data_IF_902782707629
#
_entry.id   IF_902782707629
#
_cell.length_a   1.000
_cell.length_b   1.000
_cell.length_c   1.000
_cell.angle_alpha   90.00
_cell.angle_beta   90.00
_cell.angle_gamma   90.00
#
_symmetry.space_group_name_H-M   'P 1'
#
loop_
_entity.id
_entity.type
_entity.pdbx_description
1 polymer ?
#
# COMPACT_ATOMS: atom_id res chain seq x y z
N UNK A 1 26.34 -11.89 -1.47
CA UNK A 1 25.07 -12.44 -1.29
C UNK A 1 24.65 -11.50 0.28
N UNK A 2 25.51 -12.27 1.06
CA UNK A 2 25.40 -11.92 2.44
C UNK A 2 25.58 -10.47 2.92
N UNK A 3 26.26 -9.66 2.25
CA UNK A 3 26.77 -8.37 2.40
C UNK A 3 25.83 -7.65 1.79
N UNK A 4 25.33 -8.29 0.76
CA UNK A 4 23.86 -7.26 -0.05
C UNK A 4 22.80 -7.41 0.71
N UNK A 5 22.46 -8.26 1.69
CA UNK A 5 21.81 -8.71 2.17
C UNK A 5 21.73 -7.83 4.00
N UNK A 6 22.92 -8.13 4.31
CA UNK A 6 23.57 -7.15 5.37
C UNK A 6 23.67 -5.65 5.09
N UNK A 7 23.82 -4.98 4.49
CA UNK A 7 23.86 -3.65 4.02
C UNK A 7 22.17 -3.43 3.71
N UNK A 8 21.64 -4.01 3.35
CA UNK A 8 19.69 -3.97 3.06
C UNK A 8 19.21 -3.73 4.23
N UNK A 9 19.40 -4.66 4.84
CA UNK A 9 19.05 -4.87 6.68
C UNK A 9 19.44 -3.49 7.35
N UNK A 10 20.62 -3.60 7.03
CA UNK A 10 21.07 -2.29 8.13
C UNK A 10 20.25 -0.69 7.19
N UNK A 11 20.69 -0.79 6.18
CA UNK A 11 19.54 0.45 5.69
C UNK A 11 18.31 0.78 6.24
N UNK A 12 17.55 0.06 6.14
CA UNK A 12 16.08 -0.55 6.32
C UNK A 12 16.53 -0.20 7.94
N UNK A 13 17.11 -0.26 8.84
CA UNK A 13 17.14 0.20 10.29
C UNK A 13 17.46 0.99 10.55
N UNK A 14 18.26 2.35 9.85
CA UNK A 14 18.60 3.66 9.73
C UNK A 14 17.44 3.98 9.61
N UNK A 15 16.83 4.00 8.63
CA UNK A 15 15.59 4.13 8.04
C UNK A 15 14.03 3.89 9.21
N UNK A 16 14.40 3.06 9.88
CA UNK A 16 13.13 3.03 11.19
C UNK A 16 13.19 3.40 12.30
N UNK A 17 14.70 4.24 12.71
CA UNK A 17 15.37 4.79 13.60
C UNK A 17 14.66 6.42 12.98
N UNK A 18 14.85 6.66 11.93
CA UNK A 18 14.79 8.14 11.65
C UNK A 18 12.84 8.33 11.19
N UNK A 19 12.29 7.37 11.39
CA UNK A 19 10.84 7.44 11.26
C UNK A 19 10.53 7.60 12.52
N UNK A 20 10.98 6.68 13.46
CA UNK A 20 10.41 6.88 14.67
C UNK A 20 11.11 8.78 15.70
N UNK A 21 12.32 9.17 15.15
CA UNK A 21 13.07 10.28 15.85
C UNK A 21 11.65 11.11 15.29
N UNK A 22 11.60 11.32 13.55
CA UNK A 22 10.90 12.39 12.78
C UNK A 22 9.40 12.47 13.38
N UNK A 23 8.83 11.35 13.76
CA UNK A 23 7.08 10.76 14.47
C UNK A 23 7.65 11.46 15.37
N UNK A 24 8.25 11.14 16.29
CA UNK A 24 8.38 11.76 18.14
C UNK A 24 8.53 12.95 17.83
N UNK A 25 9.50 13.53 16.82
CA UNK A 25 9.52 15.13 16.94
C UNK A 25 8.38 15.75 16.09
N UNK A 26 7.56 15.54 15.63
CA UNK A 26 6.52 15.57 14.79
C UNK A 26 5.18 15.98 15.67
N UNK A 27 4.84 15.29 16.45
CA UNK A 27 4.09 14.92 17.50
C UNK A 27 3.92 15.98 18.76
N UNK A 28 5.21 16.29 18.69
CA UNK A 28 6.53 17.24 20.09
C UNK A 28 6.11 18.89 19.37
N UNK A 29 6.27 19.35 17.94
CA UNK A 29 6.34 20.41 17.31
C UNK A 29 4.84 21.06 16.80
N UNK A 30 3.74 20.13 16.60
CA UNK A 30 2.84 20.18 16.27
C UNK A 30 1.97 21.34 17.61
N UNK A 31 2.06 22.59 16.80
CA UNK A 31 1.18 23.62 18.06
C UNK A 31 0.12 23.05 18.93
N UNK A 32 -0.36 23.05 20.00
CA UNK A 32 -1.40 22.83 20.81
C UNK A 32 -1.39 21.28 21.73
N UNK A 33 -1.35 21.17 22.92
CA UNK A 33 -0.79 20.19 23.86
C UNK A 33 -1.92 19.30 23.32
N UNK A 34 -2.10 17.78 23.16
CA UNK A 34 -3.18 17.02 23.59
C UNK A 34 -3.82 17.13 23.82
N UNK A 35 -3.91 17.60 25.03
CA UNK A 35 -4.75 18.14 26.21
C UNK A 35 -5.51 19.38 25.89
N UNK A 36 -5.21 20.17 25.27
CA UNK A 36 -5.74 21.41 24.39
C UNK A 36 -6.82 21.21 23.77
N UNK A 37 -6.25 19.94 22.34
CA UNK A 37 -6.83 19.61 21.36
C UNK A 37 -8.44 19.00 21.62
N UNK A 38 -7.97 18.35 22.98
CA UNK A 38 -9.09 17.15 23.27
C UNK A 38 -10.25 18.55 24.13
N UNK A 39 -10.15 19.03 25.19
CA UNK A 39 -10.96 20.09 25.62
C UNK A 39 -10.99 21.39 24.86
N UNK A 40 -10.95 21.77 23.87
CA UNK A 40 -11.18 23.21 23.48
C UNK A 40 -10.55 24.25 23.94
N UNK A 41 -10.69 25.50 23.66
CA UNK A 41 -10.58 26.47 24.04
C UNK A 41 -11.08 26.98 25.47
N UNK A 42 -12.26 26.43 26.06
CA UNK A 42 -13.50 26.69 27.06
C UNK A 42 -12.80 25.76 28.41
N UNK A 43 -12.31 24.93 29.05
CA UNK A 43 -11.68 24.14 29.44
C UNK A 43 -11.13 24.14 30.67
N UNK A 44 -11.26 24.18 31.75
CA UNK A 44 -10.79 24.34 33.34
C UNK A 44 -9.46 24.00 33.21
N UNK A 45 -8.55 25.31 33.88
CA UNK A 45 -6.85 25.00 34.19
C UNK A 45 -6.70 23.51 34.68
N UNK A 46 -7.48 23.13 35.78
CA UNK A 46 -7.11 22.01 36.61
C UNK A 46 -7.26 20.99 35.89
N UNK A 47 -8.37 20.68 35.14
CA UNK A 47 -8.42 19.72 33.81
C UNK A 47 -7.22 19.20 32.87
N UNK A 48 -6.76 20.84 32.49
CA UNK A 48 -5.80 20.75 31.39
C UNK A 48 -4.54 20.12 32.61
N UNK A 49 -4.20 20.81 33.72
CA UNK A 49 -3.35 20.36 34.25
C UNK A 49 -2.74 19.10 34.49
N UNK A 50 -3.56 18.32 34.92
CA UNK A 50 -3.92 16.97 35.14
C UNK A 50 -3.78 15.68 34.15
N UNK A 51 -4.47 16.12 32.80
CA UNK A 51 -4.11 15.21 31.26
C UNK A 51 -2.55 15.68 31.14
N UNK A 52 -2.16 16.81 31.22
CA UNK A 52 -0.59 17.32 30.54
C UNK A 52 0.10 16.65 31.64
N UNK A 53 -0.35 15.86 32.86
CA UNK A 53 0.85 15.10 33.90
C UNK A 53 0.29 13.34 33.31
N UNK A 54 -1.24 13.29 33.39
CA UNK A 54 -1.22 11.99 32.95
C UNK A 54 -0.57 11.45 32.08
N UNK A 55 -0.30 12.50 30.71
CA UNK A 55 0.27 12.24 29.49
C UNK A 55 1.74 12.21 29.29
N UNK A 56 2.17 12.74 30.99
CA UNK A 56 3.57 13.00 30.92
C UNK A 56 4.26 14.12 30.15
N UNK A 57 3.38 15.01 29.80
CA UNK A 57 3.64 16.29 28.70
C UNK A 57 4.92 17.69 29.48
N UNK A 58 4.64 17.16 30.84
CA UNK A 58 5.71 18.10 31.60
C UNK A 58 6.61 17.65 31.75
N UNK A 59 7.48 16.54 31.45
CA UNK A 59 8.74 15.94 31.51
C UNK A 59 9.41 16.47 30.07
N UNK A 60 10.73 16.22 30.51
CA UNK A 60 11.59 17.28 29.69
C UNK A 60 11.87 15.96 27.86
N UNK A 61 11.74 16.81 27.07
CA UNK A 61 11.68 15.93 25.52
C UNK A 61 12.17 14.83 25.09
N UNK A 62 13.68 14.88 26.38
CA UNK A 62 14.94 13.71 26.08
C UNK A 62 14.08 12.64 27.01
N UNK A 63 13.70 12.72 27.79
CA UNK A 63 12.90 11.34 29.20
C UNK A 63 12.28 11.24 27.94
N UNK A 64 11.61 11.74 27.63
CA UNK A 64 9.40 11.40 27.03
C UNK A 64 10.32 10.76 25.77
N UNK A 65 11.23 11.01 24.92
CA UNK A 65 11.86 9.68 23.87
C UNK A 65 12.05 8.86 24.33
N UNK A 66 13.20 9.20 25.23
CA UNK A 66 13.67 7.43 26.21
C UNK A 66 12.78 6.99 26.49
N UNK A 67 11.90 7.37 27.37
CA UNK A 67 10.19 6.22 27.71
C UNK A 67 9.81 6.11 26.45
N UNK A 68 9.09 6.37 25.71
CA UNK A 68 8.55 6.09 24.19
C UNK A 68 9.59 4.92 23.57
N UNK A 69 10.91 5.20 23.22
CA UNK A 69 11.59 4.34 22.79
C UNK A 69 11.76 3.06 23.60
N UNK A 70 11.50 3.01 24.43
CA UNK A 70 11.56 1.94 25.74
C UNK A 70 9.96 1.11 25.63
N UNK A 71 9.13 1.98 25.46
CA UNK A 71 7.97 0.98 25.42
C UNK A 71 7.79 0.92 24.39
N UNK A 72 7.99 1.17 22.66
CA UNK A 72 7.69 0.77 21.70
C UNK A 72 8.92 -0.61 21.71
N UNK A 73 10.06 -0.69 22.06
CA UNK A 73 10.52 -2.36 22.24
C UNK A 73 9.93 -3.37 22.92
N UNK A 74 9.24 -2.90 23.79
CA UNK A 74 8.09 -3.68 24.51
C UNK A 74 7.04 -3.98 23.64
N UNK A 75 6.25 -3.53 22.64
CA UNK A 75 5.42 -3.84 21.80
C UNK A 75 4.55 -2.79 22.36
N UNK A 76 4.59 -2.28 23.43
CA UNK A 76 3.43 -0.99 23.71
C UNK A 76 3.42 0.48 22.95
N UNK A 77 2.63 0.65 21.96
CA UNK A 77 1.86 1.71 21.36
C UNK A 77 1.48 2.96 22.22
N UNK A 78 1.03 2.95 23.11
CA UNK A 78 0.05 3.54 24.10
C UNK A 78 -1.12 3.30 23.99
N UNK A 79 -1.76 4.70 24.55
CA UNK A 79 -3.25 4.40 25.55
C UNK A 79 -3.85 5.43 24.22
N UNK A 80 -5.07 5.25 23.14
CA UNK A 80 -6.13 6.23 22.60
C UNK A 80 -6.63 6.58 23.76
N UNK A 81 -6.04 8.59 23.18
CA UNK A 81 -6.40 9.44 24.47
C UNK A 81 -8.09 9.31 24.38
N UNK A 82 -8.86 9.48 22.56
CA UNK A 82 -10.19 9.33 22.74
C UNK A 82 -10.68 8.34 23.28
N UNK A 83 -10.82 6.60 22.67
CA UNK A 83 -11.26 5.88 22.92
C UNK A 83 -10.56 5.63 24.25
N UNK A 84 -10.01 5.66 25.41
CA UNK A 84 -9.16 5.06 26.27
C UNK A 84 -8.91 3.40 26.48
N UNK A 85 -8.56 3.38 25.24
CA UNK A 85 -8.45 1.59 24.82
C UNK A 85 -6.78 1.84 24.45
N UNK A 86 -6.20 0.61 24.87
CA UNK A 86 -4.66 0.46 23.96
C UNK A 86 -4.63 0.12 22.72
N UNK A 87 -3.70 1.41 21.85
CA UNK A 87 -3.65 1.54 20.13
C UNK A 87 -3.50 0.09 20.06
N UNK A 88 -2.42 -0.79 20.43
CA UNK A 88 -2.42 -2.11 19.44
C UNK A 88 -3.30 -2.77 19.51
N UNK A 89 -4.48 -2.90 20.59
CA UNK A 89 -5.75 -3.50 20.26
C UNK A 89 -6.42 -3.50 19.29
N UNK A 90 -6.63 -1.61 19.23
CA UNK A 90 -7.24 -1.25 18.31
C UNK A 90 -6.88 -1.62 16.88
N UNK A 91 -5.49 -1.58 16.29
CA UNK A 91 -4.65 -1.80 14.96
C UNK A 91 -4.90 -3.37 14.79
N UNK A 92 -4.54 -4.25 15.84
CA UNK A 92 -4.85 -5.70 15.52
C UNK A 92 -6.51 -6.18 15.24
N UNK A 93 -7.41 -5.00 15.84
CA UNK A 93 -9.01 -5.31 15.34
C UNK A 93 -8.80 -5.05 13.79
N UNK A 94 -8.29 -4.14 13.26
CA UNK A 94 -8.82 -3.32 11.97
C UNK A 94 -7.93 -3.60 10.79
N UNK A 95 -6.46 -4.30 11.24
CA UNK A 95 -5.28 -4.70 10.29
C UNK A 95 -5.78 -5.66 9.17
N UNK A 96 -6.77 -6.84 10.03
CA UNK A 96 -7.22 -8.17 9.24
C UNK A 96 -7.59 -7.52 7.75
N UNK A 97 -8.93 -6.47 8.12
CA UNK A 97 -9.35 -5.73 6.88
C UNK A 97 -9.11 -5.37 5.95
N UNK A 98 -7.90 -4.46 6.43
CA UNK A 98 -6.59 -3.97 5.46
C UNK A 98 -6.22 -4.87 4.18
N UNK A 99 -5.66 -5.74 4.96
CA UNK A 99 -4.51 -7.03 4.56
C UNK A 99 -5.69 -7.72 3.64
N UNK A 100 -7.34 -8.31 4.12
CA UNK A 100 -7.87 -9.02 2.92
C UNK A 100 -8.52 -8.00 1.77
N UNK A 101 -8.40 -6.25 2.22
CA UNK A 101 -8.29 -5.40 0.76
C UNK A 101 -7.45 -5.57 0.01
N UNK A 102 -5.94 -5.26 0.77
CA UNK A 102 -5.17 -5.46 -0.18
C UNK A 102 -4.87 -7.10 -0.58
N UNK A 103 -4.87 -7.60 -0.52
CA UNK A 103 -5.10 -9.24 -1.14
C UNK A 103 -5.92 -9.20 -2.61
N UNK A 104 -7.43 -9.00 -2.40
CA UNK A 104 -8.10 -8.51 -2.93
C UNK A 104 -7.83 -7.85 -4.68
N UNK A 105 -6.93 -6.73 -3.85
CA UNK A 105 -6.83 -5.57 -5.19
C UNK A 105 -5.55 -5.97 -5.82
N UNK A 106 -4.47 -6.48 -4.93
CA UNK A 106 -3.77 -7.21 -5.77
C UNK A 106 -4.22 -8.47 -6.75
N UNK A 107 -4.88 -9.40 -6.49
CA UNK A 107 -5.46 -10.24 -7.09
C UNK A 107 -6.25 -9.51 -8.64
N UNK A 108 -6.92 -8.80 -8.09
CA UNK A 108 -7.35 -8.01 -9.28
C UNK A 108 -6.16 -7.43 -10.30
N UNK A 109 -5.31 -6.59 -9.72
CA UNK A 109 -3.92 -5.52 -10.68
C UNK A 109 -3.61 -6.70 -11.26
N UNK A 110 -3.29 -7.94 -10.68
CA UNK A 110 -2.18 -8.80 -11.53
C UNK A 110 -2.64 -9.75 -12.47
N UNK A 111 -3.71 -10.06 -12.15
CA UNK A 111 -4.60 -10.80 -13.02
C UNK A 111 -5.65 -10.12 -14.32
N UNK A 112 -5.52 -8.82 -13.94
CA UNK A 112 -6.11 -7.86 -15.14
C UNK A 112 -5.31 -6.93 -15.65
N UNK A 113 -4.34 -7.11 -14.88
CA UNK A 113 -2.65 -6.06 -15.67
C UNK A 113 -2.00 -7.36 -16.93
N UNK A 114 -2.04 -8.48 -16.56
CA UNK A 114 -1.14 -9.58 -16.98
C UNK A 114 -1.91 -9.66 -18.31
N UNK A 115 -3.25 -9.72 -18.32
CA UNK A 115 -3.80 -10.15 -19.31
C UNK A 115 -4.48 -9.36 -20.16
N UNK A 116 -4.37 -8.09 -19.79
CA UNK A 116 -5.00 -6.77 -20.71
C UNK A 116 -2.94 -6.78 -21.41
N UNK A 117 -2.14 -6.78 -20.98
CA UNK A 117 -0.52 -6.93 -21.23
C UNK A 117 -0.66 -7.49 -22.12
N UNK A 118 -1.11 -8.96 -21.97
CA UNK A 118 -0.93 -10.06 -23.18
C UNK A 118 -1.68 -9.76 -24.26
N UNK A 119 -3.17 -9.57 -24.09
CA UNK A 119 -3.69 -9.44 -24.78
C UNK A 119 -3.46 -8.17 -26.35
N UNK A 120 -3.16 -6.97 -25.09
CA UNK A 120 -2.38 -5.74 -25.95
C UNK A 120 -1.69 -5.88 -26.92
N UNK A 121 -0.25 -6.85 -26.58
CA UNK A 121 1.08 -7.11 -27.01
C UNK A 121 0.57 -8.20 -28.03
N UNK A 122 -0.46 -9.38 -27.85
CA UNK A 122 -0.92 -9.88 -28.89
C UNK A 122 -1.25 -9.77 -30.18
N UNK A 123 -2.39 -8.70 -29.94
CA UNK A 123 -3.34 -7.97 -31.09
C UNK A 123 -2.58 -6.07 -31.39
N UNK A 124 -1.70 -6.17 -30.84
CA UNK A 124 -0.74 -5.16 -31.02
C UNK A 124 -1.10 -4.27 -32.61
N UNK A 125 -1.28 -2.99 -32.64
CA UNK A 125 -1.96 -1.79 -33.68
C UNK A 125 -3.14 -2.10 -33.94
N UNK A 126 -3.87 -3.23 -32.87
CA UNK A 126 -5.41 -3.84 -33.72
C UNK A 126 -6.10 -2.52 -32.53
N UNK A 127 -7.71 -2.65 -32.79
CA UNK A 127 -9.04 -2.49 -31.34
C UNK A 127 -8.80 -2.88 -30.20
N UNK A 128 -8.42 -4.09 -30.10
CA UNK A 128 -7.81 -4.33 -28.73
C UNK A 128 -7.11 -3.79 -27.88
N UNK A 129 -5.98 -3.65 -28.68
CA UNK A 129 -4.66 -2.84 -27.90
C UNK A 129 -4.90 -1.54 -27.23
N UNK A 130 -5.59 -0.93 -28.53
CA UNK A 130 -5.86 0.41 -27.98
C UNK A 130 -6.98 0.94 -27.30
N UNK A 131 -8.02 -0.29 -27.01
CA UNK A 131 -9.00 -0.35 -25.79
C UNK A 131 -8.09 -0.74 -24.54
N UNK A 132 -7.79 -1.91 -24.83
CA UNK A 132 -6.90 -2.20 -23.22
C UNK A 132 -5.23 -1.21 -23.03
N UNK A 133 -5.02 -0.71 -23.39
CA UNK A 133 -4.00 0.44 -23.66
C UNK A 133 -4.88 1.82 -23.17
N UNK A 134 -5.91 2.35 -23.86
CA UNK A 134 -6.66 3.39 -23.07
C UNK A 134 -7.37 3.07 -21.59
N UNK A 135 -8.03 1.98 -21.23
CA UNK A 135 -8.12 1.82 -19.84
C UNK A 135 -7.20 1.76 -19.46
N UNK A 136 -5.66 0.91 -19.49
CA UNK A 136 -4.71 1.21 -18.25
C UNK A 136 -4.20 2.82 -18.32
N UNK A 137 -3.98 3.24 -19.57
CA UNK A 137 -4.05 4.59 -19.14
C UNK A 137 -4.78 5.73 -18.21
N UNK A 138 -6.39 5.09 -18.47
CA UNK A 138 -6.91 6.00 -17.25
C UNK A 138 -7.00 5.45 -16.12
N UNK A 139 -6.90 3.79 -15.54
CA UNK A 139 -6.52 3.66 -14.71
C UNK A 139 -5.36 4.40 -13.50
N UNK A 140 -4.36 4.67 -14.21
CA UNK A 140 -3.02 5.58 -13.79
C UNK A 140 -2.81 7.09 -13.68
N UNK A 141 -4.03 7.43 -15.00
CA UNK A 141 -3.89 8.88 -14.84
C UNK A 141 -5.50 9.46 -14.06
N UNK A 142 -6.19 8.64 -13.79
CA UNK A 142 -7.31 9.30 -13.06
C UNK A 142 -7.04 9.08 -11.35
N UNK A 143 -7.47 10.07 -10.66
CA UNK A 143 -7.29 10.03 -8.86
C UNK A 143 -8.32 9.17 -8.61
N UNK A 144 -7.71 7.87 -7.98
CA UNK A 144 -8.15 6.89 -7.09
C UNK A 144 -9.66 7.26 -6.20
N UNK A 145 -10.07 8.82 -5.74
CA UNK A 145 -11.27 8.60 -5.35
C UNK A 145 -11.97 9.13 -6.24
N UNK A 146 -12.00 9.48 -7.55
CA UNK A 146 -12.92 10.31 -8.54
C UNK A 146 -13.34 8.20 -8.75
N UNK A 147 -12.97 7.76 -9.16
CA UNK A 147 -12.65 6.56 -9.75
C UNK A 147 -13.72 5.64 -8.72
N UNK A 148 -13.30 5.85 -7.58
CA UNK A 148 -14.24 5.23 -6.55
C UNK A 148 -15.66 5.82 -6.48
N UNK A 149 -15.49 7.09 -6.53
CA UNK A 149 -17.06 8.00 -6.70
C UNK A 149 -18.22 7.29 -7.94
N UNK A 150 -17.15 7.10 -8.77
CA UNK A 150 -18.19 7.28 -10.00
C UNK A 150 -18.51 5.26 -10.10
N UNK A 151 -17.22 4.49 -10.03
CA UNK A 151 -17.73 3.31 -9.72
C UNK A 151 -18.47 2.88 -8.58
N UNK A 152 -18.50 3.33 -7.23
CA UNK A 152 -19.95 3.11 -6.66
C UNK A 152 -20.99 3.98 -6.55
N UNK A 153 -21.15 5.15 -7.81
CA UNK A 153 -22.31 5.90 -8.67
C UNK A 153 -23.33 5.13 -8.90
N UNK A 154 -22.42 4.30 -10.16
CA UNK A 154 -22.74 3.26 -11.17
C UNK A 154 -23.32 2.29 -10.92
N UNK A 155 -22.47 1.34 -10.13
CA UNK A 155 -22.71 -0.07 -9.87
C UNK A 155 -23.50 -0.17 -8.39
N UNK A 156 -23.06 0.15 -7.58
CA UNK A 156 -24.01 0.62 -6.11
C UNK A 156 -24.82 1.15 -6.25
N UNK A 157 -25.21 2.42 -6.41
CA UNK A 157 -26.49 3.13 -6.18
C UNK A 157 -27.46 3.17 -7.57
N UNK A 158 -26.93 3.14 -9.07
CA UNK A 158 -27.85 3.18 -10.01
C UNK A 158 -28.09 1.73 -10.25
N UNK A 159 -27.41 0.51 -10.38
CA UNK A 159 -27.42 -0.62 -10.93
C UNK A 159 -27.94 -1.23 -9.85
N UNK A 160 -27.36 -1.69 -8.60
CA UNK A 160 -27.29 -1.79 -7.49
C UNK A 160 -26.86 -3.52 -7.40
N UNK A 161 -25.70 -3.89 -8.20
CA UNK A 161 -25.06 -4.71 -7.73
C UNK A 161 -24.25 -5.27 -7.12
N UNK A 162 -23.87 -3.71 -6.33
CA UNK A 162 -22.93 -4.44 -5.68
C UNK A 162 -23.35 -2.82 -4.03
N UNK A 163 -22.88 -3.59 -3.01
CA UNK A 163 -23.43 -2.21 -1.39
C UNK A 163 -22.64 -1.63 -1.86
N UNK A 164 -22.73 -0.24 -1.51
CA UNK A 164 -22.53 1.10 -1.46
C UNK A 164 -21.36 0.93 -0.60
N UNK A 165 -21.17 0.60 0.61
CA UNK A 165 -20.39 0.72 2.31
C UNK A 165 -20.51 -0.51 2.47
N UNK A 166 -19.40 -0.85 3.71
CA UNK A 166 -19.09 -1.69 4.85
C UNK A 166 -18.39 -2.49 4.37
N UNK A 167 -17.94 -3.61 5.37
CA UNK A 167 -17.24 -4.26 5.53
C UNK A 167 -17.82 -5.93 5.67
N UNK A 168 -17.94 -6.88 5.31
CA UNK A 168 -18.28 -8.08 5.91
C UNK A 168 -18.37 -9.45 4.99
N UNK A 169 -18.71 -8.99 3.72
CA UNK A 169 -18.90 -9.88 2.49
C UNK A 169 -18.17 -9.57 1.68
N UNK A 170 -17.85 -10.59 0.63
CA UNK A 170 -17.02 -10.58 -0.59
C UNK A 170 -17.01 -9.52 -1.66
N UNK A 171 -19.19 -9.41 -1.92
CA UNK A 171 -19.04 -8.70 -2.41
C UNK A 171 -19.03 -6.72 -2.33
N UNK A 172 -19.01 -6.60 -0.56
CA UNK A 172 -18.29 -5.12 -0.27
C UNK A 172 -16.53 -4.78 -0.96
N UNK A 173 -16.02 -5.93 -0.99
CA UNK A 173 -14.89 -6.48 -1.59
C UNK A 173 -14.56 -5.61 -3.08
N UNK A 174 -15.14 -6.01 -3.60
CA UNK A 174 -15.26 -5.88 -4.91
C UNK A 174 -15.23 -4.56 -5.77
N UNK A 175 -15.88 -3.67 -5.29
CA UNK A 175 -15.57 -2.26 -6.11
C UNK A 175 -14.23 -1.86 -5.48
N UNK A 176 -14.09 -1.38 -4.04
CA UNK A 176 -12.77 -1.00 -3.39
C UNK A 176 -11.31 -1.99 -3.90
N UNK A 177 -11.71 -3.19 -4.53
CA UNK A 177 -10.37 -3.57 -5.06
C UNK A 177 -9.92 -3.45 -6.72
N UNK A 178 -11.33 -2.98 -7.26
CA UNK A 178 -10.96 -2.70 -8.82
C UNK A 178 -10.59 -0.86 -8.18
N UNK A 179 -11.18 -0.21 -7.57
CA UNK A 179 -10.57 1.12 -7.65
C UNK A 179 -8.88 0.75 -6.99
N UNK A 180 -8.36 0.47 -6.37
CA UNK A 180 -7.47 0.09 -5.98
C UNK A 180 -6.41 -0.70 -7.14
N UNK A 181 -7.03 -1.76 -7.65
CA UNK A 181 -5.86 -2.24 -8.59
C UNK A 181 -5.95 -1.88 -9.64
N UNK A 182 -7.17 -1.17 -10.64
CA UNK A 182 -7.13 -0.67 -11.47
C UNK A 182 -5.68 0.10 -12.17
N UNK A 183 -5.53 0.83 -11.37
CA UNK A 183 -4.08 1.72 -11.27
C UNK A 183 -3.26 0.96 -11.65
N UNK A 184 -2.84 0.28 -10.94
CA UNK A 184 -1.99 -0.92 -10.67
C UNK A 184 -1.61 -2.08 -11.92
N UNK A 185 -3.14 -2.39 -11.78
CA UNK A 185 -3.00 -3.28 -13.34
C UNK A 185 -2.32 -2.11 -14.33
N UNK A 186 -2.94 -1.07 -14.82
CA UNK A 186 -2.35 -0.41 -15.82
C UNK A 186 -0.85 -0.15 -16.29
N UNK A 187 -0.64 0.07 -14.86
CA UNK A 187 0.99 0.03 -14.76
C UNK A 187 1.99 -1.46 -15.17
N UNK A 188 1.32 -2.71 -14.78
CA UNK A 188 1.74 -3.98 -14.94
C UNK A 188 1.22 -4.69 -16.50
N UNK A 189 0.15 -3.76 -17.21
CA UNK A 189 -0.46 -4.15 -18.26
C UNK A 189 0.24 -3.16 -19.14
N UNK A 190 1.00 -2.15 -18.99
CA UNK A 190 1.79 -1.62 -20.16
C UNK A 190 3.55 -1.33 -20.01
N UNK A 191 3.72 -2.66 -19.14
CA UNK A 191 5.33 -2.82 -18.67
C UNK A 191 5.25 -4.09 -19.22
N UNK A 192 4.60 -4.85 -19.17
CA UNK A 192 4.21 -5.89 -19.64
C UNK A 192 3.65 -5.77 -21.43
N UNK A 193 3.06 -5.57 -21.84
CA UNK A 193 3.03 -4.81 -23.34
C UNK A 193 4.13 -4.82 -23.84
N UNK A 194 4.84 -3.79 -23.52
CA UNK A 194 6.54 -2.92 -23.74
C UNK A 194 6.90 -4.14 -24.19
N UNK A 195 7.93 -4.87 -22.64
CA UNK A 195 8.67 -6.05 -22.79
C UNK A 195 8.23 -7.13 -23.81
N UNK A 196 6.70 -7.40 -24.03
CA UNK A 196 6.63 -8.53 -25.04
C UNK A 196 6.56 -7.99 -26.25
N UNK A 197 6.50 -7.01 -26.60
CA UNK A 197 6.83 -6.47 -28.28
C UNK A 197 8.20 -6.74 -28.25
N UNK A 198 8.93 -6.23 -27.53
CA UNK A 198 10.49 -5.71 -27.17
C UNK A 198 11.05 -7.49 -27.51
N UNK A 199 10.86 -8.23 -26.71
CA UNK A 199 11.26 -9.83 -27.13
C UNK A 199 10.47 -10.39 -27.81
N UNK A 200 9.46 -10.03 -28.69
CA UNK A 200 9.07 -10.70 -30.31
C UNK A 200 10.04 -10.34 -30.98
N UNK A 201 10.71 -9.49 -31.16
CA UNK A 201 11.73 -8.87 -32.57
C UNK A 201 13.26 -9.76 -32.04
N UNK A 202 12.91 -10.40 -30.81
CA UNK A 202 14.52 -11.14 -30.84
C UNK A 202 14.95 -12.30 -31.70
N UNK A 203 15.63 -12.39 -32.25
CA UNK A 203 16.61 -13.45 -33.08
C UNK A 203 16.25 -15.02 -32.49
N UNK A 204 15.96 -14.88 -31.22
CA UNK A 204 16.18 -16.33 -30.57
C UNK A 204 14.41 -17.22 -30.64
N UNK A 205 13.66 -16.52 -30.82
CA UNK A 205 12.06 -16.61 -31.06
C UNK A 205 12.05 -16.59 -32.55
N UNK A 206 12.47 -16.08 -33.69
CA UNK A 206 13.06 -17.06 -34.90
C UNK A 206 13.37 -18.32 -35.22
N UNK A 207 13.89 -18.76 -34.59
CA UNK A 207 14.44 -20.26 -34.19
C UNK A 207 13.17 -21.39 -33.27
N UNK A 208 12.19 -20.68 -32.94
CA UNK A 208 10.93 -21.26 -32.10
C UNK A 208 10.10 -21.32 -32.91
N UNK A 209 10.17 -20.45 -34.01
CA UNK A 209 9.10 -20.10 -35.12
C UNK A 209 9.33 -20.98 -36.62
N UNK A 210 11.01 -21.55 -36.53
CA UNK A 210 11.37 -22.12 -37.75
C UNK A 210 10.87 -23.75 -37.46
N UNK A 211 11.10 -24.00 -36.11
CA UNK A 211 10.66 -25.06 -35.16
C UNK A 211 9.10 -25.20 -35.68
N UNK A 212 8.38 -24.71 -36.48
CA UNK A 212 6.86 -24.86 -36.71
C UNK A 212 5.70 -24.42 -35.47
N UNK A 213 6.55 -23.79 -34.24
CA UNK A 213 5.43 -23.52 -32.84
C UNK A 213 3.96 -22.83 -33.74
N UNK A 214 3.11 -22.22 -32.97
CA UNK A 214 2.27 -21.55 -33.39
C UNK A 214 2.73 -20.17 -32.26
N UNK A 215 2.35 -19.01 -33.53
CA UNK A 215 2.72 -18.13 -32.88
C UNK A 215 2.17 -17.41 -31.31
N UNK A 216 1.08 -18.32 -31.15
CA UNK A 216 0.27 -18.02 -29.42
C UNK A 216 1.20 -18.65 -28.09
N UNK A 217 1.44 -20.33 -28.95
CA UNK A 217 2.32 -20.76 -28.48
C UNK A 217 3.63 -20.48 -27.54
N UNK A 218 4.56 -19.54 -28.91
CA UNK A 218 5.80 -19.14 -28.71
C UNK A 218 5.65 -17.97 -27.56
N UNK A 219 4.14 -16.93 -28.14
CA UNK A 219 4.26 -15.81 -26.82
C UNK A 219 3.68 -16.53 -25.37
N UNK A 220 3.02 -17.41 -25.02
CA UNK A 220 2.95 -17.85 -23.56
C UNK A 220 4.33 -18.71 -23.08
N UNK A 221 4.40 -19.67 -24.08
CA UNK A 221 5.88 -20.55 -23.20
C UNK A 221 6.85 -19.58 -23.60
N UNK A 222 7.22 -19.01 -24.05
CA UNK A 222 9.09 -18.73 -24.34
C UNK A 222 8.96 -16.99 -24.05
N UNK A 223 8.14 -15.62 -24.92
CA UNK A 223 8.21 -14.60 -24.59
C UNK A 223 7.77 -14.35 -23.44
N UNK A 224 6.56 -14.90 -22.86
CA UNK A 224 6.10 -14.02 -21.77
C UNK A 224 6.92 -14.39 -20.32
N UNK A 225 8.00 -15.42 -20.00
CA UNK A 225 8.35 -16.06 -19.31
C UNK A 225 9.56 -15.14 -18.87
N UNK A 226 10.20 -14.49 -20.07
CA UNK A 226 11.59 -13.50 -20.03
C UNK A 226 11.01 -12.20 -19.66
N UNK A 227 9.87 -11.70 -20.12
CA UNK A 227 8.82 -10.47 -20.32
C UNK A 227 8.29 -10.35 -19.07
N UNK A 228 8.31 -11.12 -17.99
CA UNK A 228 7.54 -11.14 -16.55
C UNK A 228 8.87 -10.81 -15.55
N UNK A 229 10.26 -10.83 -16.16
CA UNK A 229 11.19 -10.18 -14.93
C UNK A 229 10.97 -8.74 -14.36
N UNK A 230 10.79 -7.93 -15.09
CA UNK A 230 10.59 -6.55 -14.99
C UNK A 230 8.95 -6.12 -14.43
N UNK A 231 8.12 -7.59 -14.50
CA UNK A 231 6.66 -7.05 -14.22
C UNK A 231 6.63 -7.39 -13.04
N UNK A 232 7.33 -9.06 -12.45
CA UNK A 232 7.53 -9.22 -10.88
C UNK A 232 7.77 -8.27 -9.72
N UNK A 233 9.34 -7.51 -10.52
CA UNK A 233 9.46 -6.46 -9.72
C UNK A 233 9.02 -6.00 -9.32
N UNK A 234 7.78 -4.82 -10.34
CA UNK A 234 6.61 -4.00 -9.96
C UNK A 234 5.60 -4.62 -9.30
N UNK A 235 4.82 -5.90 -9.10
CA UNK A 235 4.43 -6.30 -8.90
C UNK A 235 4.73 -6.73 -7.09
N UNK A 236 5.80 -6.81 -6.68
CA UNK A 236 6.33 -7.11 -5.34
C UNK A 236 6.01 -5.22 -4.79
N UNK A 237 6.78 -4.68 -5.34
CA UNK A 237 6.55 -3.34 -5.15
C UNK A 237 5.42 -2.69 -5.10
N UNK A 238 4.27 -2.88 -5.68
CA UNK A 238 3.06 -2.89 -5.36
C UNK A 238 2.38 -3.56 -3.89
N UNK A 239 2.26 -4.73 -3.78
CA UNK A 239 2.73 -4.90 -2.71
C UNK A 239 3.04 -4.31 -1.58
N UNK A 240 3.86 -4.23 -1.13
CA UNK A 240 4.84 -2.84 -0.31
C UNK A 240 3.97 -2.04 -0.23
N UNK A 241 3.56 -1.23 -1.47
CA UNK A 241 3.10 0.27 -1.38
C UNK A 241 1.48 0.28 -0.63
N UNK A 242 0.53 -1.35 -0.90
CA UNK A 242 -0.38 -1.24 -0.89
C UNK A 242 -0.75 -2.06 1.24
N UNK A 243 0.32 -2.58 1.38
CA UNK A 243 0.68 -2.70 3.44
C UNK A 243 0.46 -1.41 4.04
N UNK A 244 0.86 0.01 3.40
CA UNK A 244 0.87 0.77 3.87
C UNK A 244 -0.61 1.84 4.33
N UNK A 245 -1.42 0.62 3.51
CA UNK A 245 -3.18 1.33 4.14
C UNK A 245 -3.48 2.10 2.57
N UNK A 246 -4.77 1.72 2.28
CA UNK A 246 -5.17 2.13 1.27
C UNK A 246 -6.66 3.43 1.67
N UNK A 247 -5.89 4.51 2.19
CA UNK A 247 -6.37 5.45 3.37
C UNK A 247 -7.92 6.18 3.38
N UNK A 248 -7.70 6.96 1.70
CA UNK A 248 -8.83 7.12 0.82
C UNK A 248 -9.73 6.52 0.10
N UNK A 249 -9.64 5.04 0.06
CA UNK A 249 -10.21 3.99 -0.39
C UNK A 249 -10.77 3.71 0.55
N UNK A 250 -10.96 2.90 1.59
CA UNK A 250 -11.00 2.53 2.93
C UNK A 250 -11.99 3.33 3.45
N UNK A 251 -11.74 4.83 3.44
CA UNK A 251 -12.96 6.10 3.66
C UNK A 251 -14.12 6.18 3.10
N UNK A 252 -13.66 6.04 1.33
CA UNK A 252 -15.26 5.73 1.07
C UNK A 252 -15.97 4.91 0.81
N UNK A 253 -15.30 3.72 0.99
CA UNK A 253 -16.31 2.72 1.21
C UNK A 253 -16.77 2.11 2.39
N UNK A 254 -16.07 3.05 3.16
CA UNK A 254 -16.51 2.62 4.55
C UNK A 254 -16.28 1.28 5.29
N UNK A 255 -14.82 1.09 5.43
CA UNK A 255 -13.77 -0.29 5.43
C UNK A 255 -13.28 -0.17 6.66
N UNK A 256 -13.37 -0.37 7.88
CA UNK A 256 -12.75 -0.68 8.87
C UNK A 256 -11.39 -1.11 9.17
N UNK A 257 -10.63 -0.03 8.67
CA UNK A 257 -8.89 -0.61 8.24
C UNK A 257 -8.15 0.40 8.75
N UNK A 258 -6.53 0.36 8.77
CA UNK A 258 -5.69 1.03 9.31
C UNK A 258 -5.37 2.35 8.59
N UNK A 259 -5.80 2.71 7.66
CA UNK A 259 -6.18 4.12 6.94
C UNK A 259 -7.54 4.89 7.51
N UNK A 260 -8.43 3.83 7.08
CA UNK A 260 -9.82 4.74 8.44
C UNK A 260 -9.51 4.96 9.57
N UNK A 261 -8.56 4.27 10.24
CA UNK A 261 -8.49 4.37 11.41
C UNK A 261 -7.27 5.63 12.18
N UNK A 262 -6.75 5.41 11.16
CA UNK A 262 -5.57 6.79 10.71
C UNK A 262 -6.28 8.27 10.47
N UNK A 263 -7.11 8.37 9.48
CA UNK A 263 -7.77 9.53 9.25
C UNK A 263 -8.87 9.88 10.71
N UNK A 264 -9.52 8.89 11.01
CA UNK A 264 -10.25 9.40 12.38
C UNK A 264 -9.42 9.98 13.26
N UNK A 265 -8.03 9.36 13.59
CA UNK A 265 -7.43 9.65 14.59
C UNK A 265 -6.95 10.68 14.04
N UNK A 266 -6.47 11.19 13.32
CA UNK A 266 -6.53 12.75 12.77
C UNK A 266 -7.40 13.55 13.01
N UNK A 267 -8.17 13.39 12.58
CA UNK A 267 -9.47 14.14 12.37
C UNK A 267 -10.21 14.22 14.20
N UNK A 268 -9.75 13.61 15.00
CA UNK A 268 -10.03 13.40 16.22
C UNK A 268 -8.66 13.80 17.49
N UNK A 269 -7.55 14.24 16.94
CA UNK A 269 -6.23 14.86 17.52
C UNK A 269 -5.83 13.68 18.16
N UNK A 270 -6.31 12.29 18.08
CA UNK A 270 -5.15 11.65 18.54
C UNK A 270 -4.20 10.77 18.38
N UNK A 271 -3.47 11.74 19.41
CA UNK A 271 -1.90 11.57 19.19
C UNK A 271 -1.09 10.12 19.12
N UNK A 272 -1.51 9.56 20.05
CA UNK A 272 -0.90 8.12 20.20
C UNK A 272 -1.22 7.24 18.95
N UNK A 273 -2.25 7.25 18.20
CA UNK A 273 -3.17 6.55 17.63
C UNK A 273 -2.42 6.81 15.89
N UNK A 274 -2.09 8.30 15.83
CA UNK A 274 -1.71 8.66 14.89
C UNK A 274 -0.45 8.29 14.68
N UNK A 275 0.57 8.42 15.62
CA UNK A 275 1.96 8.02 15.78
C UNK A 275 2.25 6.12 15.55
N UNK A 276 1.04 5.76 15.78
CA UNK A 276 1.35 3.94 15.52
C UNK A 276 0.59 3.39 14.31
N UNK A 277 -0.19 4.48 13.87
CA UNK A 277 -0.44 3.60 12.78
C UNK A 277 0.61 4.45 11.59
N UNK A 278 1.09 5.54 11.98
CA UNK A 278 2.19 5.83 10.54
C UNK A 278 3.55 5.55 10.39
N UNK A 279 3.71 4.89 12.19
CA UNK A 279 4.69 4.02 12.24
C UNK A 279 4.70 2.37 11.58
N UNK A 280 3.61 1.92 11.59
CA UNK A 280 3.18 0.41 11.36
C UNK A 280 3.29 0.49 9.64
N UNK A 281 2.18 1.62 9.24
CA UNK A 281 2.48 1.69 7.68
C UNK A 281 3.95 1.73 7.04
N UNK A 282 5.06 3.19 7.41
CA UNK A 282 6.35 2.92 7.44
C UNK A 282 6.90 1.29 7.64
N UNK A 283 6.60 0.96 9.04
CA UNK A 283 7.39 -0.70 8.60
C UNK A 283 6.80 -1.03 7.84
N UNK A 284 5.81 -1.17 7.40
CA UNK A 284 5.31 -2.47 6.33
C UNK A 284 5.87 -2.20 4.92
N UNK A 285 6.27 -0.43 4.42
CA UNK A 285 6.50 -0.22 3.59
C UNK A 285 8.11 -0.61 3.74
N UNK A 286 8.98 -0.41 4.63
CA UNK A 286 10.16 -1.08 4.76
C UNK A 286 10.26 -2.31 4.72
N UNK A 287 9.17 -3.04 5.26
CA UNK A 287 9.44 -4.55 4.97
C UNK A 287 9.43 -5.09 3.78
N UNK A 288 8.28 -4.81 3.36
CA UNK A 288 7.59 -5.00 1.86
C UNK A 288 8.90 -4.36 0.53
N UNK A 289 9.64 -3.32 0.97
CA UNK A 289 10.87 -2.78 0.11
C UNK A 289 11.94 -4.04 0.37
N UNK A 290 12.79 -4.29 1.76
CA UNK A 290 13.36 -5.32 1.89
C UNK A 290 12.93 -6.52 1.12
N UNK A 291 11.73 -7.24 1.43
CA UNK A 291 11.39 -8.74 0.89
C UNK A 291 11.55 -7.93 -0.83
N UNK A 292 11.23 -7.19 -1.13
CA UNK A 292 11.19 -6.59 -2.75
C UNK A 292 12.45 -6.85 -3.11
N UNK A 293 13.75 -6.65 -2.56
CA UNK A 293 15.39 -6.35 -2.83
C UNK A 293 15.39 -7.61 -2.33
N UNK A 294 15.35 -8.61 -1.58
CA UNK A 294 16.01 -10.03 -1.76
C UNK A 294 14.78 -10.84 -2.68
N UNK A 295 13.72 -10.66 -3.28
CA UNK A 295 13.91 -11.61 -4.01
C UNK A 295 13.73 -11.01 -5.68
N UNK A 296 14.36 -9.19 -5.49
CA UNK A 296 14.84 -9.09 -6.80
C UNK A 296 16.29 -9.59 -6.87
N UNK A 297 16.98 -9.97 -5.92
CA UNK A 297 18.52 -10.60 -6.23
C UNK A 297 18.15 -11.79 -6.45
N UNK A 298 17.07 -12.72 -6.02
CA UNK A 298 16.64 -14.11 -6.29
C UNK A 298 16.52 -14.26 -7.45
N UNK A 299 15.42 -13.21 -8.14
CA UNK A 299 15.20 -13.62 -9.65
C UNK A 299 16.07 -13.12 -10.74
N UNK A 300 16.99 -12.15 -10.19
CA UNK A 300 17.97 -11.62 -11.59
C UNK A 300 19.33 -11.41 -10.90
N UNK A 301 20.05 -12.85 -11.84
CA UNK A 301 21.28 -13.68 -11.56
C UNK A 301 21.96 -12.21 -12.13
N UNK A 302 21.84 -11.11 -13.37
CA UNK A 302 22.97 -10.21 -13.26
C UNK A 302 23.39 -9.29 -11.81
N UNK A 303 22.47 -9.47 -11.19
CA UNK A 303 23.18 -8.39 -9.92
C UNK A 303 23.76 -8.50 -8.98
N UNK A 304 23.96 -9.82 -9.50
CA UNK A 304 25.28 -11.25 -8.62
C UNK A 304 26.60 -10.38 -9.00
N UNK A 305 26.76 -9.72 -10.40
CA UNK A 305 28.15 -9.63 -10.91
C UNK A 305 28.50 -8.23 -10.74
N UNK A 306 27.68 -7.26 -9.58
CA UNK A 306 27.79 -5.98 -9.60
C UNK A 306 28.13 -6.02 -7.89
#
# INVERSE_FOLDING_TARGET
MLNYIFKRFFQSFIVVILIIITTFVLMNVIPGNAATAMMGEKTNIHIQERVVKELGLDKPVKERFVEYVKDLSKGDLGKSIVMKRPVKDMIFEVFPNTLKLTAASLIFAWSFGILSGLISARYHNKILDKMFSTISILGISAPTFFIAIILQYFFAFKLKLFPISGFGNLKQLVLPSIVLGWAMAGEISRLLRANLLENMESDFLDLARIKGRKKWAVLIFHTLKISMLPVVTIMILQLASLLGGAMITESIFGIPGIGTLSISALTNRDLPVIQATVLLASFLIILGNLISDILYFLIDPRIRLR
#
